data_IF_904876531127
#
_entry.id   IF_904876531127
#
_cell.length_a   1.000
_cell.length_b   1.000
_cell.length_c   1.000
_cell.angle_alpha   90.00
_cell.angle_beta   90.00
_cell.angle_gamma   90.00
#
_symmetry.space_group_name_H-M   'P 1'
#
loop_
_entity.id
_entity.type
_entity.pdbx_description
1 polymer ?
#
# COMPACT_ATOMS: atom_id res chain seq x y z
N UNK A 1 0.64 -46.65 48.96
CA UNK A 1 -0.36 -47.22 49.36
C UNK A 1 -1.47 -45.48 48.65
N UNK A 2 -1.90 -45.44 47.25
CA UNK A 2 -2.79 -46.65 46.64
C UNK A 2 -3.08 -46.20 45.41
N UNK A 3 -3.14 -47.15 44.48
CA UNK A 3 -3.57 -47.19 43.19
C UNK A 3 -4.32 -47.42 42.51
N UNK A 4 -5.16 -46.40 41.84
CA UNK A 4 -6.66 -46.84 41.16
C UNK A 4 -6.01 -46.75 39.48
N UNK A 5 -6.92 -47.73 38.56
CA UNK A 5 -6.58 -47.34 37.03
C UNK A 5 -7.67 -48.09 36.64
N UNK A 6 -8.65 -47.30 35.34
CA UNK A 6 -9.68 -47.88 34.33
C UNK A 6 -9.42 -46.92 33.37
N UNK A 7 -9.36 -47.34 32.18
CA UNK A 7 -9.57 -47.87 31.29
C UNK A 7 -11.24 -48.23 31.14
N UNK A 8 -11.70 -48.18 29.79
CA UNK A 8 -11.29 -47.56 28.41
C UNK A 8 -12.54 -46.95 27.94
N UNK A 9 -13.13 -47.10 26.63
CA UNK A 9 -12.99 -47.95 25.61
C UNK A 9 -13.47 -47.00 23.99
N UNK A 10 -12.71 -47.32 22.96
CA UNK A 10 -12.91 -47.13 21.60
C UNK A 10 -14.67 -46.52 21.17
N UNK A 11 -14.95 -45.98 19.93
CA UNK A 11 -15.57 -45.85 19.13
C UNK A 11 -15.76 -44.75 18.20
N UNK A 12 -15.35 -45.22 16.94
CA UNK A 12 -15.29 -44.28 15.60
C UNK A 12 -15.91 -44.71 14.18
N UNK A 13 -16.32 -44.39 13.26
CA UNK A 13 -16.40 -42.84 13.20
C UNK A 13 -18.10 -43.21 11.72
N UNK A 14 -18.61 -42.21 11.68
CA UNK A 14 -19.30 -41.86 10.86
C UNK A 14 -20.41 -41.16 10.41
N UNK A 15 -20.53 -40.14 9.33
CA UNK A 15 -21.71 -39.35 8.45
C UNK A 15 -21.05 -39.75 7.00
N UNK A 16 -21.75 -39.53 5.79
CA UNK A 16 -21.53 -39.69 4.85
C UNK A 16 -21.71 -38.70 3.73
N UNK A 17 -21.08 -37.77 3.22
CA UNK A 17 -21.63 -37.01 1.88
C UNK A 17 -22.75 -37.85 1.07
N UNK A 18 -23.78 -37.39 0.41
CA UNK A 18 -24.60 -38.06 -0.61
C UNK A 18 -24.14 -37.83 -1.80
N UNK A 19 -23.87 -38.97 -2.49
CA UNK A 19 -23.32 -39.13 -4.09
C UNK A 19 -24.26 -38.91 -5.04
N UNK A 20 -24.16 -38.13 -5.54
CA UNK A 20 -25.18 -37.52 -7.04
C UNK A 20 -24.52 -38.25 -7.80
N UNK A 21 -24.82 -39.52 -8.56
CA UNK A 21 -24.46 -40.44 -9.73
C UNK A 21 -25.02 -39.99 -11.11
N UNK A 22 -23.88 -39.33 -11.93
CA UNK A 22 -24.52 -39.10 -13.12
C UNK A 22 -23.29 -40.39 -14.06
N UNK A 23 -24.68 -40.91 -13.92
CA UNK A 23 -24.41 -42.17 -15.10
C UNK A 23 -25.14 -41.70 -16.58
N UNK A 24 -24.73 -40.88 -17.72
CA UNK A 24 -25.17 -40.71 -18.73
C UNK A 24 -24.46 -41.38 -20.16
N UNK A 25 -24.84 -42.55 -20.89
CA UNK A 25 -24.30 -43.27 -21.65
C UNK A 25 -23.32 -42.16 -22.91
N UNK A 26 -21.96 -42.13 -23.10
CA UNK A 26 -21.45 -41.92 -24.23
C UNK A 26 -22.22 -43.02 -25.37
N UNK A 27 -22.64 -42.22 -27.04
CA UNK A 27 -22.66 -42.54 -27.46
C UNK A 27 -21.90 -42.42 -29.46
N UNK A 28 -21.19 -42.87 -29.93
CA UNK A 28 -21.11 -42.40 -31.12
C UNK A 28 -21.54 -42.32 -32.06
N UNK A 29 -21.99 -41.50 -32.57
CA UNK A 29 -22.63 -41.43 -33.94
C UNK A 29 -21.96 -41.29 -35.28
N UNK A 30 -22.59 -42.31 -36.00
CA UNK A 30 -21.39 -42.73 -37.17
C UNK A 30 -20.99 -41.46 -38.35
N UNK A 31 -19.85 -42.06 -38.94
CA UNK A 31 -19.72 -40.94 -39.62
C UNK A 31 -20.18 -41.52 -41.07
N UNK A 32 -19.98 -39.98 -42.12
CA UNK A 32 -21.12 -39.87 -43.03
C UNK A 32 -20.17 -39.68 -44.66
N UNK A 33 -18.91 -40.59 -44.97
CA UNK A 33 -18.39 -40.21 -46.14
C UNK A 33 -19.51 -39.59 -47.36
N UNK A 34 -18.99 -37.49 -47.86
CA UNK A 34 -18.77 -37.30 -49.22
C UNK A 34 -17.69 -36.93 -49.33
N UNK A 35 -17.48 -37.43 -50.66
CA UNK A 35 -15.94 -37.46 -51.11
C UNK A 35 -15.61 -36.50 -52.53
N UNK A 36 -15.44 -36.10 -52.75
CA UNK A 36 -15.18 -34.85 -54.45
C UNK A 36 -15.53 -33.19 -53.95
N UNK A 37 -15.42 -32.36 -54.56
CA UNK A 37 -13.98 -32.49 -55.60
C UNK A 37 -13.18 -31.42 -55.56
N UNK A 38 -11.78 -31.40 -56.02
CA UNK A 38 -10.69 -30.24 -56.13
C UNK A 38 -11.11 -29.08 -56.97
N UNK A 39 -11.38 -27.72 -56.29
CA UNK A 39 -11.38 -26.53 -56.60
C UNK A 39 -10.42 -25.49 -55.95
N UNK A 40 -9.00 -25.26 -57.02
CA UNK A 40 -7.74 -24.66 -56.66
C UNK A 40 -8.36 -22.90 -56.95
N UNK A 41 -8.91 -22.64 -55.92
CA UNK A 41 -8.74 -21.02 -55.66
C UNK A 41 -7.81 -20.45 -54.77
N UNK A 42 -7.21 -19.61 -55.33
CA UNK A 42 -6.09 -18.64 -54.50
C UNK A 42 -6.46 -17.98 -53.33
N UNK A 43 -5.57 -17.77 -52.50
CA UNK A 43 -5.49 -17.11 -51.15
C UNK A 43 -5.55 -15.89 -51.39
N UNK A 44 -6.48 -14.63 -50.94
CA UNK A 44 -6.86 -13.72 -50.46
C UNK A 44 -5.29 -13.23 -49.42
N UNK A 45 -4.95 -12.41 -49.90
CA UNK A 45 -3.66 -12.10 -48.66
C UNK A 45 -3.86 -12.30 -47.65
N UNK A 46 -2.67 -12.78 -46.25
CA UNK A 46 -2.81 -12.03 -45.31
C UNK A 46 -2.56 -10.74 -45.11
N UNK A 47 -3.68 -9.61 -45.22
CA UNK A 47 -3.48 -8.40 -44.42
C UNK A 47 -2.99 -8.19 -42.70
N UNK A 48 -1.15 -8.11 -43.02
CA UNK A 48 -0.96 -7.72 -41.84
C UNK A 48 -1.62 -6.66 -40.82
N UNK A 49 -2.32 -7.28 -39.75
CA UNK A 49 -2.90 -6.46 -39.22
C UNK A 49 -2.41 -5.31 -38.15
N UNK A 50 -2.48 -4.34 -38.36
CA UNK A 50 -1.17 -3.46 -37.52
C UNK A 50 -1.05 -3.52 -36.14
N UNK A 51 -0.40 -3.77 -35.36
CA UNK A 51 0.28 -3.56 -34.17
C UNK A 51 -0.87 -2.29 -33.19
N UNK A 52 -2.04 -2.64 -32.59
CA UNK A 52 -2.27 -1.83 -31.64
C UNK A 52 -1.63 -0.86 -30.73
N UNK A 53 -1.60 1.21 -30.95
CA UNK A 53 -0.50 1.56 -30.69
C UNK A 53 -0.16 1.57 -29.37
N UNK A 54 1.13 1.24 -29.17
CA UNK A 54 1.53 1.20 -27.42
C UNK A 54 1.23 2.27 -27.08
N UNK A 55 0.20 2.49 -25.89
CA UNK A 55 -0.16 3.48 -24.84
C UNK A 55 0.75 3.33 -24.03
N UNK A 56 1.64 4.50 -23.79
CA UNK A 56 2.03 4.66 -22.85
C UNK A 56 1.80 5.57 -21.81
N UNK A 57 1.34 4.72 -20.93
CA UNK A 57 0.54 5.37 -19.65
C UNK A 57 1.68 5.92 -19.36
N UNK A 58 1.45 7.25 -18.98
CA UNK A 58 2.95 8.23 -18.36
C UNK A 58 3.33 7.53 -17.06
N UNK A 59 4.25 7.04 -16.85
CA UNK A 59 4.36 6.85 -15.40
C UNK A 59 4.23 8.03 -14.34
N UNK A 60 3.42 8.43 -14.25
CA UNK A 60 2.80 9.66 -13.21
C UNK A 60 3.77 8.62 -11.77
N UNK A 61 5.06 9.63 -11.52
CA UNK A 61 5.52 9.05 -10.11
C UNK A 61 4.70 9.34 -8.97
N UNK A 62 4.25 8.01 -8.55
CA UNK A 62 3.56 8.18 -7.65
C UNK A 62 4.82 8.90 -5.75
N UNK A 63 4.27 9.88 -5.64
CA UNK A 63 4.92 10.93 -4.66
C UNK A 63 5.27 9.86 -3.60
N UNK A 64 6.34 9.65 -3.09
CA UNK A 64 6.61 8.25 -1.88
C UNK A 64 5.67 8.89 -0.48
N UNK A 65 4.45 9.10 -0.49
CA UNK A 65 3.36 9.06 0.66
C UNK A 65 3.00 8.21 1.43
N UNK A 66 4.13 7.08 1.38
CA UNK A 66 3.80 5.71 1.92
C UNK A 66 4.47 5.28 2.69
N UNK A 67 5.62 6.25 2.71
CA UNK A 67 7.01 5.94 4.18
C UNK A 67 6.85 6.88 5.15
N UNK A 68 5.87 7.38 5.52
CA UNK A 68 5.49 8.27 6.39
C UNK A 68 4.89 7.76 8.20
N UNK A 69 5.28 6.87 7.98
CA UNK A 69 5.09 5.81 9.39
C UNK A 69 6.13 5.58 10.13
N UNK A 70 7.25 5.63 10.21
CA UNK A 70 8.38 5.51 11.08
C UNK A 70 8.19 5.84 12.45
N UNK A 71 7.10 4.93 13.19
CA UNK A 71 7.40 4.78 14.77
C UNK A 71 8.80 4.18 15.63
N UNK A 72 8.76 5.89 15.70
CA UNK A 72 10.00 6.20 16.61
C UNK A 72 10.00 5.03 17.61
N UNK A 73 10.33 3.80 18.03
CA UNK A 73 10.72 3.13 19.02
C UNK A 73 11.81 3.17 19.23
N UNK A 74 12.46 3.90 19.77
CA UNK A 74 13.67 4.44 20.07
C UNK A 74 14.43 3.93 21.29
N UNK A 75 13.61 2.20 21.73
CA UNK A 75 13.97 1.48 22.70
C UNK A 75 15.67 0.75 22.55
N UNK A 76 16.69 1.74 23.34
CA UNK A 76 17.97 1.04 23.71
C UNK A 76 18.17 -0.28 23.49
N UNK A 77 19.51 -1.09 22.66
CA UNK A 77 20.16 -1.66 23.15
C UNK A 77 20.91 -2.72 24.29
N UNK A 78 20.67 -1.28 25.14
CA UNK A 78 21.58 -0.97 25.95
C UNK A 78 20.87 -2.50 27.29
N UNK A 79 21.73 -2.63 28.46
CA UNK A 79 21.55 -3.83 29.51
C UNK A 79 20.31 -2.90 30.31
N UNK A 80 19.47 -4.12 30.47
CA UNK A 80 18.28 -3.79 31.51
C UNK A 80 18.67 -2.90 32.88
N UNK A 81 20.04 -2.88 33.41
CA UNK A 81 20.09 -2.27 34.65
C UNK A 81 20.44 -1.04 34.33
N UNK A 82 19.79 -0.10 34.89
CA UNK A 82 19.60 1.36 35.10
C UNK A 82 18.45 2.10 34.79
N UNK A 83 17.25 1.19 33.96
CA UNK A 83 15.82 2.44 33.90
C UNK A 83 15.19 2.33 34.92
N UNK A 84 15.26 3.34 35.70
CA UNK A 84 13.88 3.38 36.93
C UNK A 84 12.99 2.72 36.43
N UNK A 85 12.15 2.08 37.32
CA UNK A 85 10.69 1.01 37.36
C UNK A 85 9.68 2.26 37.05
N UNK A 86 9.72 3.35 37.20
CA UNK A 86 8.49 4.69 36.79
C UNK A 86 8.48 5.02 35.51
N UNK A 87 9.54 4.90 34.98
CA UNK A 87 9.61 5.14 33.15
C UNK A 87 9.12 3.87 32.60
N UNK A 88 8.79 2.95 33.30
CA UNK A 88 8.52 1.39 32.10
C UNK A 88 6.54 1.16 31.99
N UNK A 89 6.15 1.30 31.21
CA UNK A 89 4.97 1.43 30.67
C UNK A 89 4.68 0.04 30.90
N UNK A 90 4.97 -0.90 29.86
CA UNK A 90 5.53 -2.18 29.89
C UNK A 90 6.26 -3.05 29.81
N UNK A 91 5.78 -4.30 29.83
CA UNK A 91 7.57 -5.67 29.52
C UNK A 91 7.03 -6.60 28.62
N UNK A 92 7.93 -6.42 27.73
CA UNK A 92 7.61 -7.95 26.30
C UNK A 92 8.78 -8.89 26.58
N UNK A 93 8.26 -10.21 27.48
CA UNK A 93 9.30 -11.15 27.71
C UNK A 93 10.75 -10.47 28.50
N UNK A 94 10.26 -9.58 29.34
CA UNK A 94 11.36 -9.11 30.12
C UNK A 94 12.38 -7.67 29.62
N UNK A 95 11.53 -7.30 27.81
CA UNK A 95 12.27 -5.91 27.89
C UNK A 95 11.46 -5.30 28.24
N UNK A 96 11.36 -3.90 28.62
CA UNK A 96 10.87 -2.49 28.79
C UNK A 96 10.21 -2.52 27.59
N UNK A 97 9.48 -1.42 27.69
CA UNK A 97 8.49 -0.56 26.92
C UNK A 97 8.59 0.17 27.64
N UNK A 98 9.43 1.80 26.59
CA UNK A 98 9.57 3.31 27.73
C UNK A 98 8.56 4.05 27.97
N UNK A 99 8.00 5.06 29.07
CA UNK A 99 6.77 6.32 29.07
C UNK A 99 7.40 7.02 27.89
N UNK A 100 8.35 7.67 27.98
CA UNK A 100 9.40 7.84 26.20
C UNK A 100 8.58 7.55 25.04
N UNK A 101 8.84 6.30 24.55
CA UNK A 101 8.70 6.06 23.33
C UNK A 101 7.19 5.95 23.21
N UNK A 102 6.48 5.30 24.21
CA UNK A 102 5.04 5.37 24.21
C UNK A 102 4.44 6.55 24.38
N UNK A 103 4.61 8.25 25.36
CA UNK A 103 4.00 9.01 24.64
C UNK A 103 4.54 10.03 23.70
N UNK A 104 5.61 9.20 23.11
CA UNK A 104 5.76 9.98 21.49
C UNK A 104 5.48 9.20 20.58
N UNK A 105 5.20 8.19 20.78
CA UNK A 105 3.62 7.05 19.69
C UNK A 105 2.68 7.64 19.89
N UNK A 106 2.21 8.13 20.93
CA UNK A 106 1.25 8.87 21.01
C UNK A 106 0.80 10.17 20.19
N UNK A 107 1.79 10.66 20.65
CA UNK A 107 1.87 12.68 19.91
C UNK A 107 2.36 12.30 18.32
N UNK A 108 2.45 11.13 17.67
CA UNK A 108 2.21 10.77 16.38
C UNK A 108 1.37 10.18 15.76
N UNK A 109 0.97 9.38 16.64
CA UNK A 109 -0.78 9.04 16.46
C UNK A 109 -1.81 9.97 16.20
N UNK A 110 -1.43 11.09 17.00
CA UNK A 110 -2.11 12.09 17.00
C UNK A 110 -1.87 13.85 15.79
N UNK A 111 -0.16 12.98 15.41
CA UNK A 111 -0.19 14.40 14.67
C UNK A 111 -1.13 14.91 13.57
N UNK A 112 -1.71 15.93 12.97
CA UNK A 112 -2.17 16.88 12.49
C UNK A 112 -3.50 17.00 12.98
N UNK A 113 -4.24 16.56 14.09
CA UNK A 113 -4.88 16.99 15.32
C UNK A 113 -4.59 17.44 16.26
N UNK A 114 -5.21 18.21 17.56
CA UNK A 114 -4.99 18.90 18.32
C UNK A 114 -5.45 17.90 19.60
N UNK A 115 -4.71 17.53 20.04
CA UNK A 115 -5.21 16.58 21.35
C UNK A 115 -6.57 17.30 22.44
N UNK A 116 -6.50 18.43 22.45
CA UNK A 116 -7.21 19.47 22.96
C UNK A 116 -8.66 19.07 22.24
N UNK A 117 -8.70 18.99 20.94
CA UNK A 117 -9.85 18.72 20.39
C UNK A 117 -10.69 16.88 20.06
N UNK A 118 -9.59 16.10 21.16
CA UNK A 118 -10.07 14.82 21.08
C UNK A 118 -10.47 14.50 22.54
N UNK A 119 -11.97 13.91 22.24
CA UNK A 119 -12.39 13.66 23.77
C UNK A 119 -11.68 12.45 24.77
N UNK A 120 -11.82 12.85 25.86
CA UNK A 120 -11.12 11.94 27.12
C UNK A 120 -11.06 10.12 26.75
N UNK A 121 -12.41 9.86 26.97
CA UNK A 121 -12.45 8.52 25.82
C UNK A 121 -11.86 8.21 24.86
N UNK A 122 -12.01 8.81 23.84
CA UNK A 122 -11.02 8.88 22.61
C UNK A 122 -9.09 8.58 22.74
N UNK A 123 -9.01 9.66 23.74
CA UNK A 123 -7.43 9.67 23.96
C UNK A 123 -7.03 8.34 24.47
N UNK A 124 -8.25 8.05 25.82
CA UNK A 124 -7.97 6.64 26.35
C UNK A 124 -7.49 5.31 25.75
N UNK A 125 -8.57 5.04 24.39
CA UNK A 125 -9.04 4.48 23.66
C UNK A 125 -7.62 4.26 22.93
N UNK A 126 -7.31 5.34 22.75
CA UNK A 126 -6.14 5.18 21.12
C UNK A 126 -4.60 5.48 21.95
N UNK A 127 -4.74 6.22 23.29
CA UNK A 127 -3.35 5.18 24.39
C UNK A 127 -3.38 3.70 24.70
N UNK A 128 -4.32 3.24 24.81
CA UNK A 128 -4.68 1.79 24.59
C UNK A 128 -3.92 1.26 23.24
N UNK A 129 -4.64 1.33 22.51
CA UNK A 129 -4.23 1.00 20.99
C UNK A 129 -2.79 1.39 20.97
N UNK A 130 -1.95 2.20 21.30
CA UNK A 130 -0.31 2.85 20.67
C UNK A 130 0.43 1.43 21.70
N UNK A 131 -0.28 1.45 23.01
CA UNK A 131 0.41 0.59 23.95
C UNK A 131 0.49 -0.99 23.59
N UNK A 132 -0.96 -0.98 22.99
CA UNK A 132 -0.76 -2.53 21.98
C UNK A 132 -0.15 -3.01 20.33
N UNK A 133 -0.13 -1.43 20.09
CA UNK A 133 0.53 -1.92 18.86
C UNK A 133 2.44 -1.57 19.25
N UNK A 134 2.46 -1.37 20.21
CA UNK A 134 4.17 -1.48 20.73
C UNK A 134 4.42 -2.96 21.31
N UNK A 135 3.37 -3.20 22.10
CA UNK A 135 3.54 -5.05 22.35
C UNK A 135 4.19 -5.37 20.87
N UNK A 136 2.70 -5.55 20.49
CA UNK A 136 2.95 -5.92 19.31
C UNK A 136 3.92 -6.08 18.32
N UNK A 137 5.12 -4.59 18.18
CA UNK A 137 5.87 -4.49 17.45
C UNK A 137 7.25 -5.66 18.08
N UNK A 138 7.22 -5.23 19.10
CA UNK A 138 8.37 -6.00 19.74
C UNK A 138 8.32 -7.48 19.95
N UNK A 139 6.93 -8.01 20.15
CA UNK A 139 7.02 -9.69 20.19
C UNK A 139 7.19 -10.03 18.33
N UNK A 140 6.78 -9.37 17.64
CA UNK A 140 7.13 -9.74 16.53
C UNK A 140 8.39 -9.63 15.98
N UNK A 141 9.34 -8.49 16.37
CA UNK A 141 10.80 -8.09 16.36
C UNK A 141 11.75 -9.37 17.09
N UNK A 142 11.08 -9.51 18.44
CA UNK A 142 11.96 -10.85 18.65
C UNK A 142 11.27 -12.18 18.28
N UNK A 143 10.34 -12.27 17.56
CA UNK A 143 10.16 -13.65 16.49
C UNK A 143 11.18 -13.28 15.51
N UNK A 144 11.16 -12.07 14.79
CA UNK A 144 11.83 -11.63 13.24
C UNK A 144 13.70 -12.21 13.54
N UNK A 145 14.02 -11.57 14.86
CA UNK A 145 15.54 -11.43 15.07
C UNK A 145 15.75 -13.52 15.49
N UNK A 146 14.72 -14.35 16.28
CA UNK A 146 15.05 -15.25 16.44
C UNK A 146 15.28 -16.12 15.49
N UNK A 147 14.32 -15.66 14.22
CA UNK A 147 13.92 -16.91 12.92
C UNK A 147 15.24 -16.06 11.75
N UNK A 148 15.45 -15.11 11.22
CA UNK A 148 16.04 -14.67 10.17
C UNK A 148 17.27 -13.69 10.70
N UNK A 149 17.59 -13.55 11.76
CA UNK A 149 18.76 -12.76 12.14
C UNK A 149 18.29 -11.59 12.24
N UNK A 150 19.57 -10.33 12.44
CA UNK A 150 19.73 -9.29 11.80
C UNK A 150 19.33 -8.67 10.38
N UNK A 151 19.04 -7.97 9.72
CA UNK A 151 19.41 -7.37 8.21
C UNK A 151 21.06 -6.96 8.04
N UNK A 152 21.23 -6.97 6.82
CA UNK A 152 22.41 -6.73 6.62
C UNK A 152 22.86 -5.16 6.56
N UNK A 153 23.68 -4.45 7.27
CA UNK A 153 23.81 -3.65 7.57
C UNK A 153 23.95 -2.07 6.33
N UNK A 154 24.20 -3.08 5.65
CA UNK A 154 24.07 -2.25 4.09
C UNK A 154 22.92 -2.02 3.12
N UNK A 155 21.88 -2.44 3.68
CA UNK A 155 20.28 -2.40 3.99
C UNK A 155 19.67 -1.33 4.78
N UNK A 156 20.09 -1.66 6.17
CA UNK A 156 19.95 -0.40 6.86
C UNK A 156 20.47 0.61 6.66
N UNK A 157 21.61 0.92 5.94
CA UNK A 157 22.35 2.27 5.67
C UNK A 157 21.64 3.22 3.94
N UNK A 158 21.14 2.01 3.56
CA UNK A 158 20.37 2.30 2.46
C UNK A 158 18.89 2.64 2.29
N UNK A 159 17.89 2.25 3.63
CA UNK A 159 16.73 2.41 4.22
C UNK A 159 16.95 3.93 5.30
N UNK A 160 18.12 4.07 6.01
CA UNK A 160 19.05 5.39 6.49
C UNK A 160 18.77 6.30 5.46
N UNK A 161 19.39 6.35 4.72
CA UNK A 161 19.85 7.51 3.74
C UNK A 161 17.98 7.46 2.99
N UNK A 162 17.49 6.65 2.35
CA UNK A 162 16.36 6.63 1.35
C UNK A 162 15.24 7.95 2.28
N UNK A 163 15.24 7.54 3.96
CA UNK A 163 14.32 8.26 4.58
C UNK A 163 14.54 9.97 4.81
N UNK A 164 16.30 9.56 5.14
CA UNK A 164 17.14 11.32 4.92
C UNK A 164 16.54 12.11 3.91
N UNK A 165 16.53 11.43 2.58
CA UNK A 165 16.19 11.93 1.35
C UNK A 165 14.64 12.25 0.87
N UNK A 166 14.00 11.71 2.02
CA UNK A 166 12.36 12.12 1.98
C UNK A 166 12.10 13.43 2.72
N UNK A 167 13.35 14.00 3.46
CA UNK A 167 12.86 15.43 4.12
C UNK A 167 13.29 16.45 3.33
N UNK A 168 12.82 17.68 3.46
CA UNK A 168 13.13 18.75 2.03
C UNK A 168 14.40 19.06 2.05
N UNK A 169 15.50 18.85 3.57
CA UNK A 169 16.56 18.89 3.60
C UNK A 169 17.46 18.10 4.41
N UNK A 170 18.84 17.66 4.43
CA UNK A 170 19.41 16.95 5.66
C UNK A 170 19.34 17.99 6.94
N UNK A 171 19.22 19.24 6.72
CA UNK A 171 18.97 20.05 8.20
C UNK A 171 17.64 20.16 8.95
N UNK A 172 16.62 19.68 8.09
CA UNK A 172 15.51 19.17 8.48
C UNK A 172 15.42 17.80 9.14
N UNK A 173 16.13 16.92 8.77
CA UNK A 173 16.27 15.98 9.13
C UNK A 173 16.93 15.49 10.76
N UNK A 174 17.98 16.43 10.72
CA UNK A 174 19.14 16.84 12.00
C UNK A 174 18.18 17.32 13.28
N UNK A 175 17.51 18.39 12.74
CA UNK A 175 16.28 19.40 13.43
C UNK A 175 15.11 18.13 14.22
N UNK A 176 14.80 17.56 12.99
CA UNK A 176 13.94 16.44 13.75
C UNK A 176 14.49 15.50 14.76
N UNK A 177 15.50 14.96 14.18
CA UNK A 177 16.15 13.91 15.21
C UNK A 177 16.67 14.75 16.85
N UNK A 178 17.03 15.92 16.66
CA UNK A 178 17.25 16.92 18.01
C UNK A 178 15.54 17.08 18.68
N UNK A 179 14.82 17.51 18.07
CA UNK A 179 13.53 17.61 18.63
C UNK A 179 12.99 16.39 19.25
N UNK A 180 13.34 15.63 18.63
CA UNK A 180 12.55 14.17 19.66
C UNK A 180 13.66 13.91 20.46
N UNK A 181 14.64 14.50 20.57
CA UNK A 181 16.12 13.82 21.58
C UNK A 181 16.21 12.35 21.35
N UNK A 182 16.70 12.10 20.03
CA UNK A 182 17.12 10.62 19.09
C UNK A 182 18.04 11.25 18.13
N UNK A 183 19.25 9.65 18.81
CA UNK A 183 20.73 9.88 17.90
C UNK A 183 20.75 9.85 16.86
N UNK A 184 21.33 9.65 16.18
CA UNK A 184 21.73 8.98 14.42
C UNK A 184 21.46 7.61 14.75
N UNK A 185 22.31 7.09 15.98
CA UNK A 185 22.66 5.44 16.06
C UNK A 185 21.52 4.94 16.37
N UNK A 186 20.58 5.65 17.51
CA UNK A 186 19.22 5.22 17.63
C UNK A 186 17.65 4.87 16.42
N UNK A 187 18.25 5.73 15.80
CA UNK A 187 17.46 6.11 14.49
C UNK A 187 17.92 4.84 13.38
N UNK A 188 19.21 4.95 13.30
CA UNK A 188 19.73 3.41 12.59
C UNK A 188 19.53 1.92 13.23
N UNK A 189 19.23 2.36 14.51
CA UNK A 189 18.68 0.89 14.84
C UNK A 189 17.16 0.72 15.03
N UNK A 190 16.71 1.53 15.34
CA UNK A 190 15.15 1.55 14.68
C UNK A 190 14.88 1.27 13.35
N UNK A 191 15.63 2.06 12.77
CA UNK A 191 15.29 1.53 10.95
C UNK A 191 15.68 -0.19 10.78
N UNK A 192 16.91 -0.39 11.18
CA UNK A 192 17.11 -2.32 11.11
C UNK A 192 15.96 -2.77 12.12
N UNK A 193 15.44 -2.22 13.08
CA UNK A 193 14.59 -2.89 13.88
C UNK A 193 13.21 -3.07 12.81
N UNK A 194 12.70 -1.98 12.40
CA UNK A 194 11.71 -2.11 11.63
C UNK A 194 11.37 -3.16 10.04
N UNK A 195 12.88 -2.76 9.66
CA UNK A 195 13.46 -3.66 8.36
C UNK A 195 13.37 -4.61 8.70
N UNK A 196 13.84 -5.40 9.63
CA UNK A 196 13.44 -6.59 10.16
C UNK A 196 11.98 -7.31 10.03
N UNK A 197 11.06 -6.38 10.75
CA UNK A 197 9.98 -6.69 11.02
C UNK A 197 8.70 -6.88 9.83
N UNK A 198 9.23 -5.71 8.67
CA UNK A 198 8.72 -5.68 7.57
C UNK A 198 8.87 -7.01 6.66
N UNK A 199 10.42 -7.17 6.77
CA UNK A 199 11.01 -8.67 5.77
C UNK A 199 10.32 -9.91 6.34
N UNK A 200 10.38 -10.33 7.68
CA UNK A 200 9.82 -11.27 8.45
C UNK A 200 8.17 -11.52 7.66
N UNK A 201 7.35 -10.43 7.85
CA UNK A 201 6.07 -10.53 7.24
C UNK A 201 5.76 -10.95 6.14
N UNK A 202 6.65 -10.06 5.35
CA UNK A 202 6.52 -10.40 4.09
C UNK A 202 6.70 -11.72 3.59
N UNK A 203 7.38 -12.35 4.62
CA UNK A 203 8.15 -13.63 3.79
C UNK A 203 7.63 -14.93 4.54
N UNK A 204 6.77 -14.72 5.80
CA UNK A 204 5.90 -15.44 6.99
C UNK A 204 4.54 -15.25 6.63
N UNK A 205 4.17 -14.40 5.78
CA UNK A 205 2.49 -14.43 6.11
C UNK A 205 2.14 -14.06 4.05
N UNK A 206 2.65 -12.76 3.72
CA UNK A 206 2.74 -12.44 2.39
C UNK A 206 2.91 -13.54 1.57
N UNK A 207 4.23 -14.53 1.45
CA UNK A 207 4.54 -14.90 0.67
C UNK A 207 3.62 -16.13 0.39
N UNK A 208 2.88 -16.96 1.54
CA UNK A 208 1.97 -17.90 1.43
C UNK A 208 0.83 -17.17 0.87
N UNK A 209 0.09 -16.39 0.65
CA UNK A 209 -0.60 -15.95 0.77
C UNK A 209 -1.19 -16.46 -1.11
N UNK A 210 -1.83 -17.07 -1.60
CA UNK A 210 -2.35 -17.25 -3.20
C UNK A 210 -3.76 -16.85 -2.96
N UNK A 211 -3.64 -15.88 -3.47
CA UNK A 211 -4.76 -15.26 -4.21
C UNK A 211 -5.49 -15.50 -5.72
N UNK A 212 -6.77 -16.55 -6.23
CA UNK A 212 -6.69 -16.78 -7.27
C UNK A 212 -7.40 -15.49 -8.08
N UNK A 213 -7.59 -15.65 -9.32
CA UNK A 213 -8.17 -15.10 -10.32
C UNK A 213 -10.13 -15.11 -9.97
N UNK A 214 -10.53 -16.19 -9.29
CA UNK A 214 -11.89 -16.38 -8.81
C UNK A 214 -11.84 -15.32 -7.43
N UNK A 215 -11.20 -15.52 -6.55
CA UNK A 215 -11.14 -14.38 -5.54
C UNK A 215 -11.58 -12.81 -6.32
N UNK A 216 -10.32 -12.41 -7.36
CA UNK A 216 -9.99 -11.24 -7.70
C UNK A 216 -11.25 -10.57 -8.54
N UNK A 217 -11.93 -11.68 -8.97
CA UNK A 217 -12.79 -11.29 -9.39
C UNK A 217 -14.38 -11.24 -8.31
N UNK A 218 -14.00 -12.16 -7.82
CA UNK A 218 -15.18 -12.26 -6.52
C UNK A 218 -15.24 -10.93 -5.89
N UNK A 219 -14.21 -10.32 -5.60
CA UNK A 219 -14.28 -8.91 -5.13
C UNK A 219 -14.16 -7.99 -5.91
N UNK A 220 -14.30 -7.84 -7.50
CA UNK A 220 -14.47 -6.72 -8.14
C UNK A 220 -16.08 -6.82 -8.71
N UNK A 221 -16.56 -7.82 -8.61
CA UNK A 221 -18.12 -7.91 -8.84
C UNK A 221 -18.81 -8.09 -7.28
N UNK A 222 -18.31 -7.73 -6.00
CA UNK A 222 -18.72 -7.37 -4.64
C UNK A 222 -18.84 -6.32 -4.72
N UNK A 223 -17.76 -5.39 -5.08
CA UNK A 223 -17.28 -4.36 -4.32
C UNK A 223 -17.56 -3.55 -5.60
N UNK A 224 -18.77 -3.01 -6.47
CA UNK A 224 -18.71 -1.91 -7.81
C UNK A 224 -18.54 -0.66 -7.22
N UNK A 225 -18.90 0.05 -5.75
CA UNK A 225 -18.81 1.46 -5.65
C UNK A 225 -17.32 1.35 -5.32
N UNK A 226 -16.24 0.49 -4.78
CA UNK A 226 -14.85 0.49 -4.76
C UNK A 226 -14.24 1.13 -5.99
N UNK A 227 -14.60 -0.51 -6.96
CA UNK A 227 -13.91 -0.43 -8.41
C UNK A 227 -14.02 0.56 -9.44
N UNK A 228 -15.82 1.21 -9.68
CA UNK A 228 -16.21 1.85 -10.63
C UNK A 228 -15.71 3.29 -10.08
N UNK A 229 -14.53 3.70 -11.01
CA UNK A 229 -14.44 5.25 -11.13
C UNK A 229 -15.42 6.27 -11.64
N UNK A 230 -15.81 6.88 -10.46
CA UNK A 230 -16.64 7.97 -11.28
C UNK A 230 -16.64 8.65 -12.50
N UNK A 231 -17.41 9.32 -13.29
CA UNK A 231 -17.47 9.43 -14.43
C UNK A 231 -16.40 10.64 -14.40
N UNK A 232 -15.80 10.46 -15.32
CA UNK A 232 -14.47 11.71 -15.34
C UNK A 232 -13.96 13.02 -16.52
N UNK A 233 -14.41 13.59 -17.06
CA UNK A 233 -14.27 14.49 -18.53
C UNK A 233 -12.51 14.53 -18.74
N UNK A 234 -12.47 14.31 -19.74
CA UNK A 234 -10.92 15.17 -20.32
C UNK A 234 -10.70 16.03 -20.86
N UNK A 235 -10.91 17.26 -19.95
CA UNK A 235 -11.02 18.82 -20.28
C UNK A 235 -9.60 19.03 -20.56
N UNK A 236 -9.61 20.42 -21.93
CA UNK A 236 -8.65 20.85 -22.29
C UNK A 236 -8.99 22.71 -22.00
N UNK A 237 -8.26 23.45 -21.95
CA UNK A 237 -8.19 24.59 -21.56
C UNK A 237 -6.91 25.55 -22.23
N UNK A 238 -7.65 26.81 -22.94
CA UNK A 238 -6.48 27.94 -23.19
C UNK A 238 -6.98 29.10 -22.40
N UNK A 239 -5.71 29.67 -21.95
CA UNK A 239 -6.04 30.39 -20.86
C UNK A 239 -4.63 31.79 -21.43
N UNK A 240 -5.46 32.79 -21.85
CA UNK A 240 -4.69 34.54 -21.94
C UNK A 240 -4.41 34.43 -20.41
N UNK A 241 -2.96 34.52 -20.13
CA UNK A 241 -2.46 35.24 -18.94
C UNK A 241 -2.55 36.23 -18.77
N UNK A 242 -2.64 37.45 -17.50
CA UNK A 242 -2.66 38.26 -17.44
C UNK A 242 -1.90 38.69 -16.19
N UNK A 243 -1.68 39.89 -15.21
CA UNK A 243 -1.26 40.16 -14.12
C UNK A 243 -2.46 40.81 -13.37
N UNK A 244 -2.21 40.65 -12.59
CA UNK A 244 -3.76 40.91 -11.56
C UNK A 244 -4.32 42.63 -11.62
N UNK A 245 -3.40 43.50 -11.71
CA UNK A 245 -3.47 44.75 -12.34
C UNK A 245 -3.00 45.43 -13.84
N UNK A 246 -3.55 44.21 -14.41
CA UNK A 246 -4.23 44.60 -16.18
C UNK A 246 -5.06 45.40 -16.30
N UNK A 247 -4.56 46.82 -16.65
CA UNK A 247 -5.35 47.62 -17.45
C UNK A 247 -6.50 47.47 -18.46
N UNK A 248 -7.53 48.48 -18.31
CA UNK A 248 -8.80 47.97 -19.42
C UNK A 248 -8.65 47.24 -20.43
N UNK A 249 -7.48 47.95 -21.25
CA UNK A 249 -7.44 47.71 -22.27
C UNK A 249 -6.72 46.64 -22.88
N UNK A 250 -5.53 45.67 -21.70
CA UNK A 250 -4.78 44.96 -21.86
C UNK A 250 -6.10 43.62 -21.90
N UNK A 251 -7.31 44.10 -20.46
CA UNK A 251 -8.12 42.72 -20.63
C UNK A 251 -9.13 42.95 -21.85
N UNK A 252 -9.33 43.78 -22.35
CA UNK A 252 -10.27 44.01 -23.35
C UNK A 252 -9.34 43.02 -24.78
N UNK A 253 -8.01 43.21 -24.91
CA UNK A 253 -7.47 42.45 -26.04
C UNK A 253 -7.27 41.24 -25.66
N UNK A 254 -6.91 40.76 -24.23
CA UNK A 254 -7.02 39.44 -23.99
C UNK A 254 -8.38 39.26 -24.43
N UNK A 255 -9.25 39.62 -24.18
CA UNK A 255 -11.08 38.52 -24.60
C UNK A 255 -11.21 38.70 -25.59
N UNK A 256 -10.69 39.98 -26.88
CA UNK A 256 -11.14 40.18 -28.16
C UNK A 256 -10.18 38.50 -28.71
N UNK A 257 -8.90 38.38 -28.04
CA UNK A 257 -7.96 36.88 -28.28
C UNK A 257 -8.53 36.08 -28.39
N UNK A 258 -9.20 35.37 -26.78
CA UNK A 258 -10.22 34.18 -26.81
C UNK A 258 -10.97 34.20 -27.57
N UNK A 259 -11.76 34.87 -27.58
CA UNK A 259 -13.12 35.40 -28.23
C UNK A 259 -12.89 34.91 -29.57
N UNK A 260 -11.51 35.11 -30.36
CA UNK A 260 -11.45 34.87 -31.56
C UNK A 260 -11.20 33.42 -31.23
N UNK A 261 -10.37 32.80 -30.86
CA UNK A 261 -9.98 31.73 -30.95
C UNK A 261 -10.81 30.79 -30.21
N UNK A 262 -12.22 31.52 -29.57
CA UNK A 262 -13.40 30.36 -29.38
C UNK A 262 -14.13 29.85 -30.58
N UNK A 263 -14.14 31.39 -31.17
CA UNK A 263 -14.64 31.05 -32.95
C UNK A 263 -13.94 30.07 -33.63
N UNK A 264 -13.04 30.27 -33.76
CA UNK A 264 -11.93 29.24 -34.86
C UNK A 264 -12.65 27.98 -34.41
N UNK A 265 -12.33 27.50 -32.89
CA UNK A 265 -12.62 25.77 -31.91
C UNK A 265 -13.96 25.55 -32.49
N UNK A 266 -15.06 26.71 -32.56
CA UNK A 266 -16.47 26.36 -32.80
C UNK A 266 -16.77 26.51 -34.41
N UNK A 267 -15.93 26.49 -34.99
CA UNK A 267 -15.49 25.90 -36.36
C UNK A 267 -14.99 24.88 -36.62
N UNK A 268 -14.67 24.17 -35.71
CA UNK A 268 -13.84 22.83 -35.86
C UNK A 268 -12.16 23.07 -36.35
N UNK A 269 -11.86 24.24 -35.25
CA UNK A 269 -10.34 24.65 -36.26
C UNK A 269 -9.71 23.38 -34.70
N UNK A 270 -8.09 22.91 -35.36
CA UNK A 270 -7.47 22.20 -34.16
C UNK A 270 -6.98 22.81 -32.77
N UNK A 271 -7.72 22.47 -31.78
CA UNK A 271 -7.65 23.07 -30.59
C UNK A 271 -6.06 23.07 -30.00
N UNK A 272 -5.34 22.16 -29.91
CA UNK A 272 -3.48 21.96 -30.06
C UNK A 272 -2.95 22.95 -30.59
N UNK A 273 -3.23 22.88 -31.75
CA UNK A 273 -2.91 24.66 -32.70
C UNK A 273 -3.12 25.71 -32.05
N UNK A 274 -4.42 25.79 -31.98
CA UNK A 274 -5.02 27.17 -31.46
C UNK A 274 -4.51 27.31 -30.12
N UNK A 275 -3.82 26.26 -29.07
CA UNK A 275 -3.75 26.53 -27.83
C UNK A 275 -2.14 27.00 -27.35
N UNK A 276 -1.38 26.96 -29.29
CA UNK A 276 0.10 27.51 -29.22
C UNK A 276 -0.06 29.22 -29.29
N UNK A 277 -1.33 29.63 -29.47
CA UNK A 277 -0.95 30.83 -30.36
C UNK A 277 -1.46 32.46 -28.87
#
# INVERSE_FOLDING_TARGET
>A
MTAVRSSCTIRSPGQRWPSRTWRRSWRPSSASTRSRSTSRKSSPGRQSVPAPPSFGFPRRRLAPAALGALLFVAAWGGSAAGVPAADVVARVNGRPILRRDFDLSVQIQFRGRRPANVGLKELQASREKVLERLIENELLYQKAIKTEGPPPDKDVEHEYQSIRESFPSAGDFSKALQENRVSETEFKDQVRRTLLVMRFVDRQVVGDVKISDEDVRRYYDQNPSEVTRREAVGLRQIVVHLPPDASVEARAQAREKIEAILKEVRSGGDFAVLARR
#
